data_IF_128893258754
#
_entry.id   IF_128893258754
#
_cell.length_a   1.000
_cell.length_b   1.000
_cell.length_c   1.000
_cell.angle_alpha   90.00
_cell.angle_beta   90.00
_cell.angle_gamma   90.00
#
_symmetry.space_group_name_H-M   'P 1'
#
loop_
_entity.id
_entity.type
_entity.pdbx_description
1 polymer ?
#
# COMPACT_ATOMS: atom_id res chain seq x y z
N UNK A 1 24.56 -23.14 7.13
CA UNK A 1 24.13 -22.59 7.58
C UNK A 1 23.21 -21.68 7.36
N UNK A 2 23.42 -20.72 7.59
CA UNK A 2 22.67 -19.36 7.83
C UNK A 2 22.13 -19.26 6.58
N UNK A 3 21.55 -20.08 5.54
CA UNK A 3 21.10 -19.47 4.91
C UNK A 3 19.18 -19.22 4.62
N UNK A 4 19.23 -19.99 6.34
CA UNK A 4 17.50 -20.24 6.44
C UNK A 4 16.75 -18.71 6.53
N UNK A 5 17.73 -17.44 6.98
CA UNK A 5 16.99 -16.46 7.22
C UNK A 5 16.74 -16.01 5.93
N UNK A 6 16.98 -16.26 4.61
CA UNK A 6 17.18 -15.64 3.33
C UNK A 6 15.63 -16.15 2.88
N UNK A 7 14.81 -16.87 3.20
CA UNK A 7 13.94 -17.12 2.63
C UNK A 7 12.66 -16.34 3.46
N UNK A 8 12.71 -15.65 4.12
CA UNK A 8 12.19 -14.43 4.62
C UNK A 8 12.51 -13.24 4.19
N UNK A 9 13.08 -12.79 3.18
CA UNK A 9 13.55 -11.92 2.71
C UNK A 9 12.86 -11.25 1.58
N UNK A 10 12.11 -9.78 1.42
CA UNK A 10 11.41 -9.97 0.41
C UNK A 10 13.12 -9.57 -0.55
N UNK A 11 12.85 -10.45 -1.92
CA UNK A 11 13.86 -10.24 -2.77
C UNK A 11 13.31 -9.43 -3.80
N UNK A 12 14.27 -8.56 -4.55
CA UNK A 12 14.29 -7.67 -5.16
C UNK A 12 13.74 -8.39 -6.37
N UNK A 13 14.01 -9.19 -6.86
CA UNK A 13 13.20 -9.70 -7.84
C UNK A 13 11.98 -9.85 -8.05
N UNK A 14 11.16 -10.20 -6.75
CA UNK A 14 9.81 -10.68 -6.41
C UNK A 14 9.23 -9.29 -6.71
N UNK A 15 9.71 -8.04 -6.45
CA UNK A 15 9.05 -6.78 -7.30
C UNK A 15 9.01 -6.76 -8.15
N UNK A 16 7.93 -7.40 -9.23
CA UNK A 16 7.27 -7.21 -10.32
C UNK A 16 6.43 -6.28 -10.72
N UNK A 17 5.44 -5.91 -9.63
CA UNK A 17 4.04 -5.14 -9.87
C UNK A 17 4.03 -4.14 -10.01
N UNK A 18 4.03 -3.37 -11.05
CA UNK A 18 3.83 -1.17 -10.61
C UNK A 18 2.58 -1.27 -9.57
N UNK A 19 3.13 -0.59 -9.41
CA UNK A 19 2.12 0.48 -8.69
C UNK A 19 1.78 1.65 -8.93
N UNK A 20 1.14 2.87 -8.51
CA UNK A 20 1.12 4.29 -8.28
C UNK A 20 0.45 4.72 -6.92
N UNK A 21 1.31 5.52 -6.17
CA UNK A 21 0.56 5.66 -4.40
C UNK A 21 0.31 6.93 -5.22
N UNK A 22 -1.18 7.35 -4.33
CA UNK A 22 -1.10 8.90 -4.45
C UNK A 22 -1.34 9.44 -3.50
N UNK A 23 -1.54 10.76 -2.77
CA UNK A 23 -2.30 11.32 -1.76
C UNK A 23 -2.85 12.97 -1.93
N UNK A 24 -4.15 12.94 -1.44
CA UNK A 24 -4.75 13.71 -1.30
C UNK A 24 -3.86 15.06 -0.97
N UNK A 25 -3.77 16.15 -1.72
CA UNK A 25 -2.64 17.06 -0.86
C UNK A 25 -3.68 18.13 -0.26
N UNK A 26 -4.45 19.01 -1.14
CA UNK A 26 -5.44 19.51 -0.67
C UNK A 26 -6.80 19.95 -1.85
N UNK A 27 -7.67 20.73 -0.85
CA UNK A 27 -9.09 20.93 -2.06
C UNK A 27 -8.56 22.40 -2.30
N UNK A 28 -9.12 22.52 -3.34
CA UNK A 28 -9.50 23.53 -4.25
C UNK A 28 -10.00 24.30 -4.39
N UNK A 29 -10.94 25.49 -4.14
CA UNK A 29 -12.21 25.77 -4.49
C UNK A 29 -12.10 26.06 -6.20
N UNK A 30 -12.59 25.81 -6.78
CA UNK A 30 -12.81 25.72 -8.25
C UNK A 30 -14.25 26.43 -8.56
N UNK A 31 -14.70 27.69 -9.25
CA UNK A 31 -15.72 28.14 -9.52
C UNK A 31 -16.65 28.26 -8.32
N UNK A 32 -16.40 27.97 -6.79
CA UNK A 32 -17.01 27.87 -5.46
C UNK A 32 -17.22 26.81 -5.22
N UNK A 33 -16.38 25.43 -6.40
CA UNK A 33 -16.81 24.38 -5.92
C UNK A 33 -15.31 23.37 -4.95
N UNK A 34 -15.45 22.58 -3.79
CA UNK A 34 -14.29 22.53 -3.56
C UNK A 34 -13.74 20.77 -4.13
N UNK A 35 -12.74 20.90 -4.84
CA UNK A 35 -12.63 18.94 -5.46
C UNK A 35 -11.02 18.93 -4.63
N UNK A 36 -10.59 17.76 -4.62
CA UNK A 36 -9.16 17.17 -3.82
C UNK A 36 -8.72 16.80 -5.16
N UNK A 37 -7.42 17.05 -4.91
CA UNK A 37 -6.13 16.93 -5.46
C UNK A 37 -5.48 16.01 -5.46
N UNK A 38 -5.15 15.24 -6.17
CA UNK A 38 -4.12 13.86 -5.99
C UNK A 38 -3.35 13.86 -6.81
N UNK A 39 -1.99 13.30 -5.86
CA UNK A 39 -0.88 13.38 -6.58
C UNK A 39 0.02 11.64 -6.42
N UNK A 40 0.53 11.97 -7.50
CA UNK A 40 1.56 10.64 -7.40
C UNK A 40 2.67 10.76 -6.53
N UNK A 41 2.66 10.00 -5.45
CA UNK A 41 3.75 10.34 -4.67
C UNK A 41 4.88 9.41 -4.44
N UNK A 42 4.94 8.07 -5.45
CA UNK A 42 5.88 7.42 -5.32
C UNK A 42 4.86 6.07 -5.95
N UNK A 43 5.81 5.44 -7.56
CA UNK A 43 5.47 4.40 -8.11
C UNK A 43 6.08 3.36 -8.34
N UNK A 44 6.76 2.70 -6.82
CA UNK A 44 7.13 1.95 -7.18
C UNK A 44 6.92 0.39 -7.90
N UNK A 45 7.98 -0.63 -7.92
CA UNK A 45 7.76 -2.05 -8.23
C UNK A 45 7.00 -2.72 -6.44
N UNK A 46 6.67 -3.64 -6.69
CA UNK A 46 5.79 -3.90 -5.88
C UNK A 46 5.65 -5.44 -5.88
N UNK A 47 5.82 -6.43 -4.22
CA UNK A 47 4.87 -7.80 -4.42
C UNK A 47 3.67 -7.67 -4.17
N UNK A 48 2.80 -8.44 -4.27
CA UNK A 48 1.45 -8.30 -3.72
C UNK A 48 0.96 -9.64 -3.59
N UNK A 49 0.29 -9.44 -2.21
CA UNK A 49 -0.55 -11.24 -2.16
C UNK A 49 -1.81 -10.67 -1.48
N UNK A 50 -2.20 -11.38 -0.98
CA UNK A 50 -3.49 -11.47 -0.52
C UNK A 50 -3.86 -11.08 0.98
N UNK A 51 -4.64 -10.32 1.54
CA UNK A 51 -4.55 -10.36 3.08
C UNK A 51 -5.62 -11.25 3.71
N UNK A 52 -5.28 -12.39 4.41
CA UNK A 52 -6.04 -12.96 4.52
C UNK A 52 -6.24 -13.84 6.11
N UNK A 53 -7.21 -14.36 6.18
CA UNK A 53 -7.33 -14.79 7.51
C UNK A 53 -7.74 -14.30 8.76
N UNK A 54 -6.88 -14.21 10.04
CA UNK A 54 -6.83 -13.68 10.67
C UNK A 54 -6.12 -12.34 10.87
N UNK A 55 -5.01 -12.07 9.86
CA UNK A 55 -4.78 -10.57 9.32
C UNK A 55 -6.25 -9.74 8.90
N UNK A 56 -7.10 -10.29 8.10
CA UNK A 56 -8.12 -9.85 7.58
C UNK A 56 -9.14 -9.28 8.95
N UNK A 57 -9.34 -10.22 9.91
CA UNK A 57 -10.28 -10.08 10.83
C UNK A 57 -9.58 -9.19 11.97
N UNK A 58 -8.45 -8.62 12.02
CA UNK A 58 -8.03 -8.15 13.14
C UNK A 58 -8.04 -6.78 12.59
N UNK A 59 -7.49 -6.67 11.33
CA UNK A 59 -8.26 -5.22 10.86
C UNK A 59 -8.93 -4.58 10.78
N UNK A 60 -9.85 -4.81 11.38
CA UNK A 60 -11.34 -4.65 11.79
C UNK A 60 -12.52 -5.05 10.79
N UNK A 61 -13.45 -4.64 11.60
CA UNK A 61 -14.97 -5.54 10.73
C UNK A 61 -15.18 -4.99 10.04
N UNK A 62 -15.02 -3.57 9.62
CA UNK A 62 -15.71 -2.88 8.41
C UNK A 62 -14.62 -3.42 7.11
N UNK A 63 -14.02 -4.48 7.24
CA UNK A 63 -13.07 -4.43 6.07
C UNK A 63 -14.28 -5.88 5.74
N UNK A 64 -14.78 -5.91 6.29
CA UNK A 64 -16.12 -7.54 6.04
C UNK A 64 -16.57 -7.39 4.53
N UNK A 65 -16.33 -8.19 3.80
CA UNK A 65 -16.91 -8.17 3.03
C UNK A 65 -16.36 -7.55 1.25
N UNK A 66 -15.18 -7.13 2.05
CA UNK A 66 -14.12 -6.11 1.19
C UNK A 66 -12.68 -7.40 0.61
N UNK A 67 -12.13 -6.97 -0.43
CA UNK A 67 -10.87 -7.73 -0.78
C UNK A 67 -9.53 -6.64 0.00
N UNK A 68 -8.75 -7.47 0.62
CA UNK A 68 -7.54 -6.77 1.01
C UNK A 68 -6.16 -7.59 0.51
N UNK A 69 -5.80 -6.43 0.15
CA UNK A 69 -4.31 -7.06 -0.25
C UNK A 69 -3.22 -6.74 0.09
N UNK A 70 -2.05 -7.14 0.51
CA UNK A 70 -0.50 -6.32 1.02
C UNK A 70 0.46 -6.01 0.00
N UNK A 71 0.54 -4.79 -0.07
CA UNK A 71 1.89 -4.40 -0.78
C UNK A 71 2.95 -4.10 -0.11
N UNK A 72 4.14 -4.82 -1.06
CA UNK A 72 5.72 -4.94 -0.09
C UNK A 72 6.40 -4.26 -1.29
N UNK A 73 7.01 -3.34 -1.04
CA UNK A 73 7.73 -2.14 -1.82
C UNK A 73 8.92 -1.90 -1.35
N UNK A 74 9.99 -1.09 -1.87
CA UNK A 74 10.96 -0.52 -1.41
C UNK A 74 10.60 0.43 -0.74
N UNK A 75 11.20 0.97 0.09
CA UNK A 75 10.75 2.31 1.38
C UNK A 75 11.59 3.03 0.56
N UNK A 76 10.17 4.33 0.63
CA UNK A 76 10.83 5.52 -0.10
C UNK A 76 12.32 6.48 0.97
N UNK A 77 13.21 6.60 0.41
CA UNK A 77 14.09 7.41 1.45
C UNK A 77 14.01 8.63 2.15
N UNK A 78 12.63 9.25 1.26
CA UNK A 78 12.08 10.40 1.72
C UNK A 78 10.49 10.97 2.22
N UNK A 79 10.01 9.74 1.66
CA UNK A 79 8.38 9.80 1.51
C UNK A 79 8.06 8.87 2.24
N UNK A 80 7.28 9.09 3.20
CA UNK A 80 6.22 8.37 4.40
C UNK A 80 4.91 7.71 3.86
N UNK A 81 4.61 6.72 3.37
CA UNK A 81 3.27 6.20 2.99
C UNK A 81 2.48 5.75 4.10
N UNK A 82 1.03 6.59 4.07
CA UNK A 82 0.48 6.73 5.49
C UNK A 82 -0.80 6.47 4.76
N UNK A 83 -1.43 6.02 5.94
CA UNK A 83 -3.13 5.50 6.03
C UNK A 83 -3.74 6.51 5.26
N UNK A 84 -4.88 6.36 4.44
CA UNK A 84 -5.82 6.98 3.93
C UNK A 84 -4.85 7.25 2.28
N UNK A 85 -3.54 7.13 2.18
CA UNK A 85 -3.23 6.97 0.88
C UNK A 85 -3.58 6.06 0.15
N UNK A 86 -3.47 6.02 -1.30
CA UNK A 86 -4.45 5.46 -2.14
C UNK A 86 -3.43 4.56 -3.43
N UNK A 87 -3.70 3.33 -3.38
CA UNK A 87 -2.69 2.48 -4.15
C UNK A 87 -3.46 2.47 -5.24
N UNK A 88 -2.86 2.59 -6.57
CA UNK A 88 -3.47 2.42 -8.06
C UNK A 88 -3.09 0.55 -8.43
N UNK A 89 -3.87 -0.24 -8.75
CA UNK A 89 -2.85 -1.16 -9.12
C UNK A 89 -3.86 -1.74 -10.27
N UNK A 90 -3.23 -2.41 -10.87
CA UNK A 90 -3.91 -2.81 -12.24
C UNK A 90 -5.40 -2.57 -12.35
N UNK A 91 -5.06 -0.82 -12.40
CA UNK A 91 -6.45 0.64 -12.48
C UNK A 91 -7.88 -0.04 -11.49
N UNK A 92 -7.27 -0.59 -10.34
CA UNK A 92 -8.07 -0.22 -9.17
C UNK A 92 -7.16 0.52 -8.52
N UNK A 93 -8.43 0.87 -7.22
CA UNK A 93 -7.94 2.10 -6.39
C UNK A 93 -7.96 1.38 -5.19
N UNK A 94 -7.08 1.18 -4.22
CA UNK A 94 -7.09 0.39 -2.98
C UNK A 94 -6.66 1.35 -1.74
N UNK A 95 -7.72 1.71 -0.89
CA UNK A 95 -6.98 2.33 0.04
C UNK A 95 -6.00 1.67 1.48
N UNK A 96 -4.97 2.67 1.41
CA UNK A 96 -4.58 1.68 2.67
C UNK A 96 -4.82 2.25 3.83
N UNK A 97 -4.90 0.81 4.70
CA UNK A 97 -5.60 1.16 6.16
C UNK A 97 -4.54 0.83 7.04
N UNK A 98 -3.44 0.48 6.30
CA UNK A 98 -2.24 0.11 7.90
C UNK A 98 -0.78 0.00 7.02
N UNK A 99 0.52 0.38 7.59
CA UNK A 99 1.42 0.20 6.74
C UNK A 99 2.78 0.04 7.96
N UNK A 100 3.58 -0.83 7.60
CA UNK A 100 4.89 -0.80 8.61
C UNK A 100 5.88 -1.73 7.96
N UNK A 101 7.21 -1.20 8.49
CA UNK A 101 8.14 -1.72 7.98
C UNK A 101 8.29 -3.68 8.10
N UNK A 102 8.65 -3.70 5.98
CA UNK A 102 9.01 -5.49 6.63
C UNK A 102 9.98 -5.80 7.57
N UNK A 103 9.65 -6.96 8.27
CA UNK A 103 10.80 -7.43 9.33
C UNK A 103 11.52 -6.78 10.19
N UNK A 104 11.31 -5.13 10.09
CA UNK A 104 11.24 -4.08 11.20
C UNK A 104 13.14 -3.90 10.35
N UNK A 105 13.06 -3.68 8.93
CA UNK A 105 14.70 -3.40 8.50
C UNK A 105 14.38 -1.93 7.71
N UNK A 106 13.48 -1.42 7.80
CA UNK A 106 13.07 -0.28 6.60
C UNK A 106 13.80 0.02 5.20
N UNK A 107 14.30 -1.44 4.64
CA UNK A 107 14.21 -1.60 3.58
C UNK A 107 12.88 -1.52 3.23
N UNK A 108 12.39 -2.39 3.04
CA UNK A 108 10.76 -2.28 2.45
C UNK A 108 9.77 -2.38 3.20
N UNK A 109 8.69 -1.81 2.56
CA UNK A 109 7.45 -1.37 3.46
C UNK A 109 6.69 -2.41 3.37
N UNK A 110 5.21 -2.49 4.12
CA UNK A 110 4.62 -3.47 3.64
C UNK A 110 2.93 -2.45 3.70
N UNK A 111 2.10 -2.13 2.91
CA UNK A 111 0.94 -1.54 2.80
C UNK A 111 -0.26 -2.26 2.81
N UNK A 112 -1.28 -2.49 3.85
CA UNK A 112 -2.18 -3.25 3.51
C UNK A 112 -3.44 -2.57 3.34
N UNK A 113 -3.83 -2.68 2.19
CA UNK A 113 -5.15 -1.85 1.51
C UNK A 113 -6.25 -2.65 1.14
N UNK A 114 -7.18 -2.26 1.15
CA UNK A 114 -8.46 -2.67 0.91
C UNK A 114 -9.47 -1.92 -0.36
N UNK A 115 -9.94 -2.77 -1.21
CA UNK A 115 -10.50 -2.42 -2.77
C UNK A 115 -11.13 -1.29 -1.93
N UNK A 116 -11.08 0.13 -2.63
CA UNK A 116 -11.95 0.87 -3.07
C UNK A 116 -13.21 0.81 -3.84
N UNK A 117 -14.35 0.79 -2.99
CA UNK A 117 -15.87 0.65 -3.63
C UNK A 117 -15.83 1.92 -4.79
N UNK A 118 -16.43 1.39 -5.38
CA UNK A 118 -16.90 2.71 -6.74
C UNK A 118 -18.30 2.75 -6.77
#
# INVERSE_FOLDING_TARGET
MPTIKKKYRQNPGNLVHKINIQRKTSSKPVNGIVEDVWEIIYAPRCAVSNNTGKEYLQDGIELYGRESKKFTFRTHPKISIKQKDIIIYNDEKWEITSVYDYDDNRIFTVAVAIKCEQ
#
